data_IF_365928605481
#
_entry.id   IF_365928605481
#
_cell.length_a   1.000
_cell.length_b   1.000
_cell.length_c   1.000
_cell.angle_alpha   90.00
_cell.angle_beta   90.00
_cell.angle_gamma   90.00
#
_symmetry.space_group_name_H-M   'P 1'
#
loop_
_entity.id
_entity.type
_entity.pdbx_description
1 polymer ?
#
# COMPACT_ATOMS: atom_id res chain seq x y z
N UNK A 1 30.15 12.66 0.18
CA UNK A 1 28.75 12.86 0.27
C UNK A 1 28.01 13.75 -0.80
N UNK A 2 26.93 13.91 -1.39
CA UNK A 2 26.39 14.22 -2.53
C UNK A 2 25.10 14.90 -2.18
N UNK A 3 24.41 14.93 -0.86
CA UNK A 3 23.46 14.98 -0.59
C UNK A 3 22.65 14.69 1.02
N UNK A 4 21.08 14.89 1.15
CA UNK A 4 20.68 14.27 1.99
C UNK A 4 19.30 13.23 1.20
N UNK A 5 18.76 11.98 2.20
CA UNK A 5 17.69 11.66 1.84
C UNK A 5 16.90 11.76 3.25
N UNK A 6 15.14 11.10 2.62
CA UNK A 6 14.40 11.21 4.47
C UNK A 6 13.03 10.22 3.99
N UNK A 7 12.48 9.83 4.96
CA UNK A 7 11.19 9.18 4.36
C UNK A 7 10.23 9.67 5.52
N UNK A 8 8.81 10.16 4.91
CA UNK A 8 7.69 11.21 5.87
C UNK A 8 6.88 9.78 6.32
N UNK A 9 7.05 8.44 5.90
CA UNK A 9 6.21 7.24 6.55
C UNK A 9 5.46 6.70 5.60
N UNK A 10 5.38 5.77 5.33
CA UNK A 10 4.48 5.10 4.25
C UNK A 10 2.64 5.84 4.71
N UNK A 11 1.72 5.36 3.73
CA UNK A 11 0.89 6.39 3.77
C UNK A 11 0.87 7.93 4.79
N UNK A 12 1.41 8.63 4.43
CA UNK A 12 1.61 9.92 4.97
C UNK A 12 0.22 11.39 4.05
N UNK A 13 -0.75 11.00 5.33
CA UNK A 13 -1.36 12.11 4.94
C UNK A 13 -1.56 13.67 5.23
N UNK A 14 -0.34 14.12 5.76
CA UNK A 14 -0.12 14.71 5.85
C UNK A 14 1.08 15.92 5.36
N UNK A 15 0.92 16.19 4.00
CA UNK A 15 1.46 17.58 3.32
C UNK A 15 2.77 17.99 4.26
N UNK A 16 2.53 18.23 4.71
CA UNK A 16 3.38 19.24 6.64
C UNK A 16 4.72 18.43 6.55
N UNK A 17 4.35 17.00 7.06
CA UNK A 17 5.40 16.15 7.14
C UNK A 17 6.55 16.02 5.86
N UNK A 18 6.51 16.21 4.63
CA UNK A 18 7.75 16.56 4.09
C UNK A 18 8.48 18.12 4.10
N UNK A 19 7.22 18.88 4.35
CA UNK A 19 8.51 20.46 4.97
C UNK A 19 8.70 20.14 5.69
N UNK A 20 8.46 19.56 6.62
CA UNK A 20 9.15 19.28 8.45
C UNK A 20 10.33 18.60 8.07
N UNK A 21 10.20 17.88 7.16
CA UNK A 21 11.50 16.79 6.65
C UNK A 21 12.45 17.26 6.03
N UNK A 22 11.97 18.03 5.13
CA UNK A 22 13.08 19.19 4.21
C UNK A 22 13.69 19.70 5.22
N UNK A 23 13.23 20.96 5.65
CA UNK A 23 13.80 21.51 7.14
C UNK A 23 14.86 20.79 7.83
N UNK A 24 14.45 19.67 8.46
CA UNK A 24 15.45 18.86 8.56
C UNK A 24 16.70 19.05 8.12
N UNK A 25 16.83 18.15 6.70
CA UNK A 25 17.57 17.55 6.08
C UNK A 25 18.35 18.65 5.42
N UNK A 26 17.96 19.93 4.92
CA UNK A 26 18.67 21.40 5.34
C UNK A 26 19.33 21.58 6.72
N UNK A 27 19.06 21.54 7.46
CA UNK A 27 19.89 21.64 8.84
C UNK A 27 21.23 21.21 8.51
N UNK A 28 20.80 19.69 8.31
CA UNK A 28 21.99 18.48 8.58
C UNK A 28 22.90 19.31 6.63
N UNK A 29 22.19 19.15 5.56
CA UNK A 29 23.03 20.33 4.58
C UNK A 29 24.47 21.12 5.05
N UNK A 30 23.42 22.08 5.62
CA UNK A 30 24.18 23.23 6.34
C UNK A 30 25.01 23.20 6.77
N UNK A 31 25.05 22.44 7.87
CA UNK A 31 26.17 21.44 8.40
C UNK A 31 27.46 20.53 7.70
N UNK A 32 27.25 20.19 6.75
CA UNK A 32 27.79 19.77 5.70
C UNK A 32 28.89 20.62 5.18
N UNK A 33 27.95 21.81 4.23
CA UNK A 33 28.47 22.46 3.63
C UNK A 33 29.59 23.58 4.78
N UNK A 34 29.20 23.66 6.13
CA UNK A 34 30.36 24.63 6.63
C UNK A 34 31.50 23.59 7.01
N UNK A 35 31.49 22.58 6.53
CA UNK A 35 32.47 21.63 6.77
C UNK A 35 32.91 21.24 4.89
N UNK A 36 33.09 21.84 4.17
CA UNK A 36 33.41 21.75 2.86
C UNK A 36 32.60 21.01 1.68
N UNK A 37 31.59 19.95 2.15
CA UNK A 37 30.91 19.09 1.33
C UNK A 37 29.93 20.19 0.54
N UNK A 38 30.35 20.03 -0.78
CA UNK A 38 28.93 20.20 -1.57
C UNK A 38 28.17 19.60 -2.49
N UNK A 39 26.95 19.37 -1.58
CA UNK A 39 25.50 18.84 -1.96
C UNK A 39 25.13 19.14 -3.04
N UNK A 40 24.29 19.09 -3.68
CA UNK A 40 23.58 18.95 -5.08
C UNK A 40 22.58 17.37 -4.84
N UNK A 41 21.70 16.99 -3.84
CA UNK A 41 20.95 16.55 -4.25
C UNK A 41 19.92 15.99 -3.36
N UNK A 42 19.09 16.19 -2.80
CA UNK A 42 17.99 15.96 -2.45
C UNK A 42 17.08 14.67 -2.44
N UNK A 43 17.02 13.28 -2.21
CA UNK A 43 16.02 12.58 -2.02
C UNK A 43 14.87 12.57 -1.05
N UNK A 44 13.60 13.14 -1.76
CA UNK A 44 12.56 13.51 -0.41
C UNK A 44 11.46 12.21 0.08
N UNK A 45 12.05 10.76 -0.44
CA UNK A 45 12.12 9.62 -0.26
C UNK A 45 9.89 9.17 -0.64
N UNK A 46 9.47 8.19 -0.26
CA UNK A 46 8.24 8.04 -0.58
C UNK A 46 7.24 8.44 0.67
N UNK A 47 6.38 7.73 0.58
CA UNK A 47 5.37 7.87 1.75
C UNK A 47 3.85 8.97 1.15
N UNK A 48 3.41 8.50 -0.41
CA UNK A 48 2.64 8.99 -0.89
C UNK A 48 1.41 8.14 -0.93
N UNK A 49 0.03 7.74 0.03
CA UNK A 49 -0.94 8.20 -0.14
C UNK A 49 -1.10 7.09 -0.88
N UNK A 50 -1.67 6.00 -0.65
CA UNK A 50 -2.71 5.04 -2.03
C UNK A 50 -4.20 5.52 -1.53
N UNK A 51 -4.81 5.36 -1.79
CA UNK A 51 -6.71 5.35 -1.85
C UNK A 51 -6.31 3.51 -0.53
N UNK A 52 -6.93 4.23 0.60
CA UNK A 52 -7.69 3.51 1.50
C UNK A 52 -7.92 3.57 2.83
N UNK A 53 -8.02 5.42 3.08
CA UNK A 53 -8.42 5.98 4.36
C UNK A 53 -9.91 6.63 3.88
N UNK A 54 -11.34 5.66 4.06
CA UNK A 54 -12.46 6.29 3.25
C UNK A 54 -12.94 7.30 4.23
N UNK A 55 -11.99 6.76 5.48
CA UNK A 55 -12.11 8.37 6.97
C UNK A 55 -11.45 9.35 7.27
N UNK A 56 -10.41 9.61 6.01
CA UNK A 56 -9.83 10.76 6.02
C UNK A 56 -9.53 11.11 4.60
N UNK A 57 -9.19 12.79 4.68
CA UNK A 57 -9.17 12.94 3.58
C UNK A 57 -7.93 12.83 3.15
N UNK A 58 -7.50 12.28 1.80
CA UNK A 58 -6.70 12.15 1.02
C UNK A 58 -5.63 13.05 -0.10
N UNK A 59 -4.52 13.24 0.44
CA UNK A 59 -4.03 15.02 0.01
C UNK A 59 -3.71 14.12 -1.54
N UNK A 60 -3.95 14.92 -2.24
CA UNK A 60 -3.50 15.06 -3.71
C UNK A 60 -2.39 15.10 -3.99
N UNK A 61 -1.73 14.35 -4.96
CA UNK A 61 -0.08 14.40 -5.65
C UNK A 61 0.23 16.02 -5.86
N UNK A 62 -0.59 16.90 -6.16
CA UNK A 62 -0.33 18.17 -6.30
C UNK A 62 0.05 19.06 -5.13
N UNK A 63 -1.16 18.69 -4.11
CA UNK A 63 -1.05 19.08 -2.61
C UNK A 63 0.09 18.80 -2.21
N UNK A 64 0.85 17.60 -2.20
CA UNK A 64 1.93 17.38 -1.75
C UNK A 64 3.34 18.20 -2.49
N UNK A 65 3.01 18.15 -3.54
CA UNK A 65 4.08 18.80 -4.50
C UNK A 65 4.09 20.36 -4.48
N UNK A 66 2.36 20.80 -3.91
CA UNK A 66 2.91 22.37 -3.48
C UNK A 66 3.54 22.41 -2.54
N UNK A 67 3.30 21.64 -1.42
CA UNK A 67 3.79 21.54 -0.31
C UNK A 67 5.25 21.72 -0.20
N UNK A 68 5.48 20.52 -0.95
CA UNK A 68 7.11 20.41 -0.57
C UNK A 68 8.14 21.71 -1.70
N UNK A 69 7.74 22.07 -3.29
CA UNK A 69 7.90 23.14 -4.04
C UNK A 69 7.94 24.46 -2.86
N UNK A 70 6.77 24.63 -2.32
CA UNK A 70 7.06 25.74 -0.98
C UNK A 70 8.06 25.57 -0.58
N UNK A 71 8.29 24.73 0.54
CA UNK A 71 9.65 24.20 1.34
C UNK A 71 11.12 24.40 0.48
N UNK A 72 11.06 23.72 -0.42
CA UNK A 72 13.27 23.60 -1.29
C UNK A 72 12.67 25.42 -1.58
N UNK A 73 11.48 26.30 -1.92
CA UNK A 73 11.54 27.58 -2.41
C UNK A 73 12.34 28.45 -0.83
N UNK A 74 11.74 27.74 0.05
CA UNK A 74 11.75 28.56 1.55
C UNK A 74 13.44 28.11 1.66
N UNK A 75 14.20 27.02 1.86
CA UNK A 75 15.26 26.50 2.80
C UNK A 75 16.19 26.12 1.79
N UNK A 76 16.21 25.62 0.78
CA UNK A 76 16.92 25.89 -1.08
C UNK A 76 17.10 26.73 -1.83
N UNK A 77 16.75 27.97 -2.06
CA UNK A 77 16.55 28.97 -2.51
C UNK A 77 17.91 29.13 -3.91
N UNK A 78 17.28 29.60 -5.35
CA UNK A 78 18.48 29.80 -6.43
C UNK A 78 19.26 28.31 -6.52
N UNK A 79 19.01 26.62 -6.35
CA UNK A 79 20.02 25.69 -6.67
C UNK A 79 19.81 25.03 -7.78
N UNK A 80 20.66 26.22 -8.82
CA UNK A 80 20.32 25.60 -10.27
C UNK A 80 20.49 24.19 -10.40
N UNK A 81 21.73 23.89 -9.82
CA UNK A 81 22.22 22.26 -9.87
C UNK A 81 21.65 21.17 -8.95
N UNK A 82 20.24 21.53 -8.29
CA UNK A 82 19.46 20.70 -7.00
C UNK A 82 18.74 19.43 -8.02
N UNK A 83 19.34 18.68 -7.65
CA UNK A 83 18.58 17.16 -8.03
C UNK A 83 17.79 16.63 -7.06
N UNK A 84 16.03 16.63 -6.93
CA UNK A 84 15.11 16.56 -6.61
C UNK A 84 14.66 14.78 -6.41
N UNK A 85 15.03 13.74 -6.24
CA UNK A 85 14.24 12.65 -6.05
C UNK A 85 13.33 12.15 -5.35
N UNK A 86 12.34 11.00 -5.87
CA UNK A 86 11.20 11.06 -5.18
C UNK A 86 11.20 9.49 -5.27
N UNK A 87 10.78 8.60 -3.98
CA UNK A 87 10.53 7.05 -4.06
C UNK A 87 9.06 6.81 -3.98
N UNK A 88 8.28 7.20 -4.74
CA UNK A 88 6.76 6.54 -4.71
C UNK A 88 7.06 4.76 -5.10
N UNK A 89 6.64 4.39 -3.65
CA UNK A 89 5.63 3.38 -3.74
C UNK A 89 4.08 3.01 -4.27
N UNK A 90 3.59 2.23 -3.01
CA UNK A 90 2.39 2.57 -2.98
C UNK A 90 1.56 3.50 -3.68
N UNK A 91 1.50 5.05 -3.32
CA UNK A 91 1.33 6.15 -4.12
C UNK A 91 0.97 5.78 -5.72
N UNK A 92 2.10 4.88 -6.06
CA UNK A 92 1.95 4.61 -7.73
C UNK A 92 0.98 3.59 -7.99
N UNK A 93 0.98 2.81 -7.49
CA UNK A 93 0.36 1.25 -7.75
C UNK A 93 -0.52 0.49 -6.46
N UNK A 94 -0.84 1.19 -5.66
CA UNK A 94 -1.57 0.20 -4.55
C UNK A 94 -3.14 -0.05 -4.91
N UNK A 95 -3.26 1.18 -5.65
CA UNK A 95 -4.73 1.11 -6.40
C UNK A 95 -4.65 0.41 -7.48
N UNK A 96 -3.49 -0.04 -8.03
CA UNK A 96 -3.66 -1.08 -9.11
C UNK A 96 -4.31 -2.50 -8.98
N UNK A 97 -4.24 -2.74 -8.11
CA UNK A 97 -4.32 -4.68 -7.31
C UNK A 97 -5.42 -4.93 -6.63
N UNK A 98 -5.91 -6.24 -6.96
CA UNK A 98 -6.67 -6.18 -6.13
C UNK A 98 -6.50 -8.14 -6.14
N UNK A 99 -6.43 -8.39 -4.48
CA UNK A 99 -6.08 -9.86 -4.24
C UNK A 99 -8.10 -10.51 -4.18
N UNK A 100 -8.19 -11.70 -4.74
CA UNK A 100 -9.38 -12.36 -4.52
C UNK A 100 -9.03 -13.30 -3.60
N UNK A 101 -9.71 -13.95 -2.83
CA UNK A 101 -9.91 -14.91 -1.85
C UNK A 101 -11.15 -15.84 -1.67
N UNK A 102 -10.64 -16.78 -1.30
CA UNK A 102 -12.13 -17.80 -1.42
C UNK A 102 -12.16 -17.92 0.00
N UNK A 103 -13.61 -18.65 0.68
CA UNK A 103 -13.85 -18.53 1.97
C UNK A 103 -13.59 -20.20 1.98
N UNK A 104 -12.79 -20.96 2.60
CA UNK A 104 -12.63 -21.98 2.63
C UNK A 104 -13.20 -22.85 4.35
N UNK A 105 -13.51 -22.00 5.28
CA UNK A 105 -14.28 -21.92 6.77
C UNK A 105 -14.91 -21.05 7.57
N UNK A 106 -15.62 -21.48 7.74
CA UNK A 106 -16.69 -20.21 8.81
C UNK A 106 -16.77 -21.13 10.42
N UNK A 107 -16.57 -20.54 11.24
CA UNK A 107 -16.60 -21.14 12.24
C UNK A 107 -17.43 -19.90 13.73
N UNK A 108 -18.04 -20.17 14.83
CA UNK A 108 -18.44 -19.31 15.45
C UNK A 108 -17.42 -19.41 17.01
N UNK A 109 -17.07 -18.26 17.20
CA UNK A 109 -15.77 -18.53 18.61
C UNK A 109 -16.70 -17.48 19.42
N UNK A 110 -17.07 -18.09 20.57
CA UNK A 110 -17.77 -16.73 21.68
C UNK A 110 -18.65 -16.31 21.19
N UNK A 111 -19.22 -15.10 20.66
CA UNK A 111 -19.98 -14.34 19.99
C UNK A 111 -19.66 -13.43 18.89
N UNK A 112 -18.04 -13.87 18.28
CA UNK A 112 -17.36 -13.62 16.92
C UNK A 112 -17.98 -14.37 15.92
N UNK A 113 -18.04 -14.32 14.62
CA UNK A 113 -18.33 -15.10 13.72
C UNK A 113 -16.49 -15.09 12.90
N UNK A 114 -16.36 -16.19 12.82
CA UNK A 114 -14.57 -16.13 12.15
C UNK A 114 -14.86 -16.86 10.93
N UNK A 115 -14.32 -16.08 9.58
CA UNK A 115 -14.17 -16.76 8.62
C UNK A 115 -12.51 -16.86 8.29
N UNK A 116 -12.22 -18.40 7.12
CA UNK A 116 -10.89 -18.42 7.43
C UNK A 116 -10.54 -18.14 5.67
N UNK A 117 -9.54 -17.93 5.12
CA UNK A 117 -9.65 -17.21 3.62
C UNK A 117 -8.79 -17.79 3.45
N UNK A 118 -8.19 -18.16 1.87
CA UNK A 118 -7.30 -18.83 1.41
C UNK A 118 -5.95 -18.13 1.43
N UNK A 119 -5.98 -16.84 1.39
CA UNK A 119 -5.23 -15.90 1.82
C UNK A 119 -5.17 -15.26 2.89
N UNK A 120 -3.89 -15.04 3.65
CA UNK A 120 -3.87 -14.63 4.75
C UNK A 120 -2.46 -13.34 5.17
N UNK A 121 -2.12 -12.77 5.83
CA UNK A 121 -1.19 -12.03 6.37
C UNK A 121 0.18 -12.33 5.89
N UNK A 122 0.54 -13.82 6.62
CA UNK A 122 1.66 -14.85 5.57
C UNK A 122 1.73 -14.28 4.22
N UNK A 123 0.83 -14.89 2.82
CA UNK A 123 1.23 -15.25 2.16
C UNK A 123 0.48 -13.80 1.08
N UNK A 124 0.02 -12.73 1.50
CA UNK A 124 -0.80 -11.77 0.51
C UNK A 124 -1.09 -10.82 1.12
N UNK A 125 -1.20 -10.66 2.74
CA UNK A 125 -1.85 -9.50 3.34
C UNK A 125 -0.56 -9.35 4.68
N UNK A 126 0.49 -8.95 4.20
CA UNK A 126 1.04 -8.57 5.22
C UNK A 126 1.21 -7.42 6.07
N UNK A 127 0.81 -6.25 5.16
CA UNK A 127 0.53 -5.18 5.58
C UNK A 127 -0.35 -5.00 6.76
N UNK A 128 -1.56 -5.40 6.75
CA UNK A 128 -2.72 -5.81 7.93
C UNK A 128 -1.87 -5.80 8.84
N UNK A 129 -0.83 -6.54 9.11
CA UNK A 129 -0.52 -7.30 10.34
C UNK A 129 0.74 -5.69 10.80
N UNK A 130 1.17 -4.86 9.82
CA UNK A 130 1.91 -4.04 10.14
C UNK A 130 0.50 -2.42 10.43
N UNK A 131 0.02 -2.80 10.55
CA UNK A 131 -1.32 -2.08 11.06
C UNK A 131 -1.99 -1.36 9.78
N UNK A 132 -2.45 -1.55 8.06
CA UNK A 132 -2.81 -0.78 7.27
C UNK A 132 -4.18 -2.25 7.26
N UNK A 133 -5.17 -1.51 7.38
CA UNK A 133 -6.58 -2.05 7.48
C UNK A 133 -7.23 -2.56 5.84
N UNK A 134 -7.60 -3.80 5.80
CA UNK A 134 -7.65 -3.79 4.60
C UNK A 134 -9.18 -3.04 4.10
N UNK A 135 -9.01 -2.83 2.83
CA UNK A 135 -11.28 -2.56 2.09
C UNK A 135 -11.40 -3.68 1.40
N UNK A 136 -12.43 -4.22 1.60
CA UNK A 136 -12.74 -6.04 1.70
C UNK A 136 -14.30 -5.70 1.19
N UNK A 137 -14.79 -6.15 -0.07
CA UNK A 137 -16.09 -6.24 0.28
C UNK A 137 -16.44 -8.22 -0.57
N UNK A 138 -17.44 -8.40 -0.69
CA UNK A 138 -18.14 -9.82 -0.86
C UNK A 138 -17.58 -9.22 -2.55
N UNK A 139 -17.69 -10.45 -3.55
CA UNK A 139 -17.26 -10.45 -4.50
C UNK A 139 -18.07 -10.44 -5.64
N UNK A 140 -19.56 -11.19 -4.86
CA UNK A 140 -20.64 -11.14 -6.01
C UNK A 140 -21.77 -9.82 -5.49
N UNK A 141 -21.73 -8.99 -6.68
CA UNK A 141 -22.81 -8.01 -6.49
C UNK A 141 -23.76 -8.59 -5.85
N UNK A 142 -24.71 -9.43 -6.67
CA UNK A 142 -26.21 -10.28 -5.81
C UNK A 142 -26.30 -10.46 -4.35
N UNK A 143 -25.11 -10.42 -4.01
CA UNK A 143 -24.69 -11.06 -2.42
C UNK A 143 -24.71 -9.66 -1.33
N UNK A 144 -24.66 -8.76 -2.45
CA UNK A 144 -24.23 -7.23 -1.22
C UNK A 144 -25.88 -6.71 -0.77
N UNK A 145 -27.00 -7.53 -1.11
CA UNK A 145 -27.77 -6.84 -0.94
C UNK A 145 -28.15 -7.83 0.40
N UNK A 146 -27.51 -9.02 0.98
CA UNK A 146 -27.55 -9.72 1.95
C UNK A 146 -27.92 -9.12 3.27
N UNK A 147 -28.13 -9.81 4.65
CA UNK A 147 -28.36 -9.02 5.76
C UNK A 147 -26.53 -8.73 5.89
N UNK A 148 -26.51 -7.74 6.60
CA UNK A 148 -25.11 -7.53 6.94
C UNK A 148 -24.54 -8.29 8.15
N UNK A 149 -23.27 -8.90 8.47
CA UNK A 149 -22.87 -9.42 9.46
C UNK A 149 -21.22 -9.17 10.13
N UNK A 150 -20.77 -8.99 10.99
CA UNK A 150 -19.48 -9.02 11.62
C UNK A 150 -18.94 -10.03 11.92
N UNK A 151 -17.67 -9.92 10.99
CA UNK A 151 -17.21 -11.43 10.82
C UNK A 151 -15.05 -10.93 11.83
N UNK A 152 -14.63 -11.96 11.93
CA UNK A 152 -13.38 -12.01 12.14
C UNK A 152 -12.50 -12.41 10.74
N UNK A 153 -11.49 -11.59 9.89
CA UNK A 153 -11.09 -12.40 9.16
C UNK A 153 -9.52 -12.90 9.40
N UNK A 154 -9.70 -14.52 8.90
CA UNK A 154 -8.83 -15.04 9.15
C UNK A 154 -7.45 -15.24 8.15
N UNK A 155 -6.42 -15.79 8.14
CA UNK A 155 -5.82 -16.52 7.15
C UNK A 155 -5.82 -18.33 7.12
N UNK A 156 -5.40 -18.78 6.20
CA UNK A 156 -4.99 -20.33 6.51
C UNK A 156 -3.88 -20.88 7.10
N UNK A 157 -3.13 -19.80 7.51
CA UNK A 157 -2.12 -20.60 8.34
C UNK A 157 -2.37 -20.88 9.37
N UNK A 158 -1.94 -21.90 10.55
CA UNK A 158 -2.02 -22.49 12.35
C UNK A 158 -1.07 -21.69 12.69
N UNK A 159 -0.80 -20.27 12.32
CA UNK A 159 -0.28 -19.18 13.20
C UNK A 159 -1.37 -18.63 14.07
N UNK A 160 -1.76 -18.15 15.73
CA UNK A 160 -2.66 -17.45 16.05
C UNK A 160 -2.16 -15.38 15.26
N UNK A 161 -1.12 -15.31 14.88
CA UNK A 161 -0.66 -13.80 14.01
C UNK A 161 -1.38 -13.75 12.69
N UNK A 162 -1.95 -14.82 12.10
CA UNK A 162 -2.52 -15.06 11.09
C UNK A 162 -4.39 -14.19 11.17
N UNK A 163 -4.18 -12.87 11.11
CA UNK A 163 -5.55 -12.44 11.74
C UNK A 163 -5.48 -11.37 10.73
N UNK A 164 -6.69 -11.41 9.55
CA UNK A 164 -6.60 -9.91 8.86
C UNK A 164 -7.01 -9.18 9.11
N UNK A 165 -8.21 -8.83 9.64
CA UNK A 165 -8.46 -7.78 10.36
C UNK A 165 -10.01 -8.44 11.36
N UNK A 166 -10.36 -7.71 12.69
CA UNK A 166 -11.44 -7.91 13.32
C UNK A 166 -13.06 -7.00 13.01
N UNK A 167 -13.97 -7.30 13.40
CA UNK A 167 -15.07 -6.80 13.28
C UNK A 167 -15.12 -5.85 11.81
N UNK A 168 -15.00 -6.79 10.63
CA UNK A 168 -15.37 -6.31 9.62
C UNK A 168 -17.17 -6.64 9.38
N UNK A 169 -17.27 -5.65 8.93
CA UNK A 169 -18.91 -5.72 8.42
C UNK A 169 -18.95 -6.16 6.97
N UNK A 170 -19.81 -7.26 6.66
CA UNK A 170 -19.81 -7.83 5.77
C UNK A 170 -21.50 -8.59 5.13
N UNK A 171 -21.82 -8.08 3.89
CA UNK A 171 -22.71 -8.95 3.58
C UNK A 171 -23.24 -10.34 4.42
N UNK A 172 -23.92 -11.43 4.60
CA UNK A 172 -23.80 -12.77 4.97
C UNK A 172 -22.83 -13.53 4.00
N UNK A 173 -21.94 -14.50 4.45
CA UNK A 173 -20.92 -14.78 3.27
C UNK A 173 -21.13 -16.16 3.74
N UNK A 174 -20.83 -17.33 3.31
CA UNK A 174 -21.08 -18.91 2.97
C UNK A 174 -19.09 -19.44 2.87
N UNK A 175 -19.59 -20.57 3.25
CA UNK A 175 -18.35 -21.15 2.52
C UNK A 175 -18.26 -21.25 1.05
N UNK A 176 -17.09 -20.94 0.52
CA UNK A 176 -17.17 -21.43 -1.31
C UNK A 176 -17.55 -19.71 -1.99
N UNK A 177 -17.87 -19.04 -0.95
CA UNK A 177 -18.36 -17.34 -1.21
C UNK A 177 -16.65 -16.65 -1.49
N UNK A 178 -16.67 -15.74 -2.10
CA UNK A 178 -15.25 -15.19 -2.61
C UNK A 178 -15.43 -13.61 -2.46
N UNK A 179 -13.96 -13.61 -1.51
CA UNK A 179 -13.81 -12.07 -1.25
C UNK A 179 -12.68 -11.07 -1.78
N UNK A 180 -13.03 -10.07 -2.18
CA UNK A 180 -12.09 -8.80 -2.40
C UNK A 180 -11.63 -8.09 -2.07
N UNK A 181 -10.36 -7.74 -1.82
CA UNK A 181 -9.50 -7.18 -1.23
C UNK A 181 -8.97 -5.86 -2.74
N UNK A 182 -9.43 -4.66 -1.95
CA UNK A 182 -9.02 -3.66 -2.35
C UNK A 182 -7.51 -3.40 -2.49
N UNK A 183 -7.00 -2.49 -3.58
CA UNK A 183 -5.93 -1.64 -3.33
C UNK A 183 -4.78 -2.29 -3.17
N UNK A 184 -4.75 -3.97 -3.53
CA UNK A 184 -3.66 -4.85 -3.05
C UNK A 184 -2.89 -5.02 -3.63
N UNK A 185 -2.50 -3.94 -4.57
CA UNK A 185 -1.33 -3.82 -5.78
C UNK A 185 -0.16 -3.51 -5.22
N UNK A 186 0.73 -2.96 -3.48
CA UNK A 186 1.75 -2.60 -3.33
C UNK A 186 1.19 -3.46 -2.03
N UNK A 187 3.29 -3.94 -1.84
CA UNK A 187 3.14 -4.46 -0.49
C UNK A 187 2.22 -5.63 -0.17
N UNK A 188 2.00 -6.33 -1.27
CA UNK A 188 1.13 -7.84 -0.89
C UNK A 188 1.96 -9.06 -1.46
N UNK A 189 2.33 -9.54 -2.79
CA UNK A 189 2.89 -10.34 -3.30
C UNK A 189 4.89 -10.15 -3.01
N UNK A 190 4.92 -9.06 -2.57
CA UNK A 190 6.35 -8.39 -2.88
C UNK A 190 6.95 -8.92 -1.27
N UNK A 191 6.14 -8.75 -0.12
CA UNK A 191 6.31 -9.52 1.17
C UNK A 191 5.55 -10.95 1.34
N UNK A 192 5.11 -11.60 0.10
CA UNK A 192 4.40 -13.18 0.07
C UNK A 192 5.49 -13.98 0.19
N UNK A 193 5.35 -15.22 1.42
CA UNK A 193 5.87 -15.96 2.14
C UNK A 193 5.26 -17.36 1.81
N UNK A 194 5.49 -18.20 1.33
CA UNK A 194 4.16 -19.98 1.36
C UNK A 194 4.76 -20.67 2.73
N UNK A 195 4.62 -19.29 3.68
CA UNK A 195 4.85 -20.28 5.17
C UNK A 195 3.44 -21.28 5.31
N UNK A 196 3.53 -22.71 5.87
CA UNK A 196 3.20 -23.60 6.20
C UNK A 196 2.26 -24.37 5.16
N UNK A 197 3.39 -23.99 3.85
CA UNK A 197 3.01 -24.50 2.56
C UNK A 197 1.67 -23.88 1.66
N UNK A 198 1.28 -23.07 2.65
CA UNK A 198 0.80 -22.43 1.36
C UNK A 198 0.64 -21.70 0.34
N UNK A 199 0.34 -21.59 -1.01
CA UNK A 199 0.78 -20.98 -2.01
C UNK A 199 0.61 -19.61 -2.12
N UNK A 200 1.53 -18.44 -3.03
CA UNK A 200 1.61 -17.35 -2.86
C UNK A 200 0.15 -17.21 -4.53
N UNK A 201 -0.25 -16.59 -3.63
CA UNK A 201 -1.80 -15.95 -4.85
C UNK A 201 -1.30 -15.61 -6.16
N UNK A 202 -1.46 -16.19 -7.19
CA UNK A 202 -0.91 -15.98 -8.46
C UNK A 202 -1.43 -14.15 -9.16
N UNK A 203 -0.46 -13.55 -9.58
CA UNK A 203 -1.02 -12.74 -10.05
C UNK A 203 -1.16 -12.87 -11.67
N UNK A 204 -2.40 -11.93 -11.99
CA UNK A 204 -2.69 -11.99 -13.27
C UNK A 204 -3.07 -10.60 -13.68
N UNK A 205 -1.76 -10.25 -14.95
CA UNK A 205 -1.84 -8.80 -15.40
C UNK A 205 -3.24 -8.77 -16.40
N UNK A 206 -3.94 -7.28 -16.32
CA UNK A 206 -5.19 -7.26 -16.83
C UNK A 206 -4.31 -6.18 -17.90
N UNK A 207 -4.11 -6.13 -18.83
CA UNK A 207 -3.66 -4.95 -20.10
C UNK A 207 -4.79 -4.95 -20.62
N UNK A 208 -5.35 -3.27 -19.80
CA UNK A 208 -6.64 -2.86 -21.01
C UNK A 208 -5.81 -2.28 -22.36
N UNK A 209 -4.93 -1.80 -22.06
CA UNK A 209 -4.46 -0.82 -23.51
C UNK A 209 -3.80 -1.95 -24.55
N UNK A 210 -4.65 -2.22 -25.37
CA UNK A 210 -4.07 -2.72 -26.71
C UNK A 210 -3.13 -1.54 -27.47
N UNK A 211 -3.27 -0.07 -27.20
CA UNK A 211 -2.77 0.87 -27.87
C UNK A 211 -1.93 1.79 -27.34
N UNK A 212 -1.71 1.69 -26.42
CA UNK A 212 -0.79 2.91 -25.21
C UNK A 212 0.63 2.61 -26.20
N UNK A 213 1.01 3.31 -26.74
CA UNK A 213 2.40 3.31 -27.49
C UNK A 213 4.11 3.63 -26.71
N UNK A 214 3.47 3.27 -25.15
CA UNK A 214 4.30 3.31 -24.19
C UNK A 214 4.44 1.76 -24.13
N UNK A 215 4.44 0.98 -23.87
CA UNK A 215 3.90 -0.70 -23.78
C UNK A 215 4.22 -1.74 -25.06
N UNK A 216 5.63 -1.59 -25.34
CA UNK A 216 5.93 -2.92 -25.70
C UNK A 216 5.65 -3.82 -25.12
N UNK A 217 5.02 -5.30 -26.00
CA UNK A 217 4.63 -6.12 -25.11
C UNK A 217 5.61 -6.78 -24.38
N UNK A 218 6.36 -6.93 -23.39
CA UNK A 218 7.29 -7.13 -22.81
C UNK A 218 7.20 -8.61 -22.11
N UNK A 219 6.27 -9.05 -22.12
CA UNK A 219 5.81 -10.56 -21.84
C UNK A 219 5.05 -11.25 -22.78
N UNK A 220 5.14 -12.30 -23.17
CA UNK A 220 4.67 -13.43 -23.91
C UNK A 220 4.54 -15.08 -22.99
N UNK A 221 3.32 -14.13 -22.32
CA UNK A 221 2.37 -15.53 -21.13
C UNK A 221 1.60 -16.49 -22.34
N UNK A 222 3.21 -17.55 -22.06
CA UNK A 222 2.11 -19.08 -22.80
C UNK A 222 2.05 -19.31 -21.64
N UNK A 223 0.74 -20.10 -21.03
CA UNK A 223 0.20 -20.84 -19.84
C UNK A 223 1.07 -22.23 -19.94
N UNK A 224 1.65 -22.12 -18.65
CA UNK A 224 2.06 -23.79 -18.55
C UNK A 224 1.14 -24.53 -17.90
#
# INVERSE_FOLDING_TARGET
>A
PIGTMFHVGSQCLSPANWSNAIRAAVDVWRTAAAHGHEFHFLDLGGGYPAGHYHTSTIPTVEAIGAEVMTAIAAYLPNRDDLMLVLEPGRGMVGESGRLLSAVFGKAERGEQTWLYLDAGVFNGLMETYEGFPPVVSHLDDAALVRPLHTYTLAGPSCDSCDVIARDVLLPEVHIGDRLVFFDAGAYTNEYAAAFNGFPIPAFVPLLTRQDDPILEPVYDFTPV
#
